data_IF_308415116866
#
_entry.id   IF_308415116866
#
_cell.length_a   1.000
_cell.length_b   1.000
_cell.length_c   1.000
_cell.angle_alpha   90.00
_cell.angle_beta   90.00
_cell.angle_gamma   90.00
#
_symmetry.space_group_name_H-M   'P 1'
#
loop_
_entity.id
_entity.type
_entity.pdbx_description
1 polymer ?
#
# COMPACT_ATOMS: atom_id res chain seq x y z
N UNK A 1 -20.46 -13.34 -28.91
CA UNK A 1 -19.62 -12.09 -28.18
C UNK A 1 -20.41 -11.21 -27.55
N UNK A 2 -20.73 -11.23 -26.31
CA UNK A 2 -21.98 -10.35 -25.52
C UNK A 2 -20.95 -8.62 -25.60
N UNK A 3 -21.32 -8.15 -25.62
CA UNK A 3 -20.62 -6.58 -25.57
C UNK A 3 -20.72 -6.05 -24.15
N UNK A 4 -19.44 -6.45 -23.41
CA UNK A 4 -19.37 -5.78 -22.06
C UNK A 4 -19.52 -4.51 -21.80
N UNK A 5 -19.87 -3.69 -20.96
CA UNK A 5 -20.12 -2.12 -21.66
C UNK A 5 -18.82 -1.62 -20.28
N UNK A 6 -18.06 -0.82 -21.74
CA UNK A 6 -16.99 0.06 -21.36
C UNK A 6 -16.79 0.86 -20.19
N UNK A 7 -18.13 0.77 -19.46
CA UNK A 7 -18.33 2.55 -18.51
C UNK A 7 -18.19 1.29 -17.13
N UNK A 8 -17.42 0.47 -16.85
CA UNK A 8 -17.57 0.20 -14.89
C UNK A 8 -16.27 0.45 -14.84
N UNK A 9 -16.18 1.25 -13.80
CA UNK A 9 -14.98 1.57 -12.98
C UNK A 9 -14.14 0.32 -12.44
N UNK A 10 -15.17 -0.53 -11.89
CA UNK A 10 -14.63 -1.74 -11.13
C UNK A 10 -14.65 -2.90 -12.70
N UNK A 11 -13.51 -2.86 -13.28
CA UNK A 11 -13.49 -3.98 -14.76
C UNK A 11 -13.01 -5.32 -14.27
N UNK A 12 -12.17 -5.12 -12.93
CA UNK A 12 -12.09 -6.61 -12.64
C UNK A 12 -11.50 -6.95 -11.52
N UNK A 13 -11.44 -7.91 -10.78
CA UNK A 13 -11.07 -8.11 -9.00
C UNK A 13 -10.00 -7.45 -9.00
N UNK A 14 -9.18 -7.60 -10.23
CA UNK A 14 -7.23 -6.89 -9.99
C UNK A 14 -7.74 -4.86 -9.85
N UNK A 15 -8.58 -4.70 -10.56
CA UNK A 15 -8.79 -3.17 -10.50
C UNK A 15 -9.36 -3.13 -8.92
N UNK A 16 -10.39 -3.67 -8.09
CA UNK A 16 -10.52 -3.68 -6.91
C UNK A 16 -9.46 -3.86 -5.53
N UNK A 17 -8.64 -5.01 -5.92
CA UNK A 17 -7.31 -5.21 -5.22
C UNK A 17 -6.65 -3.70 -5.46
N UNK A 18 -6.73 -3.07 -6.20
CA UNK A 18 -5.80 -1.76 -6.72
C UNK A 18 -6.13 -0.56 -5.63
N UNK A 19 -7.65 -0.28 -5.44
CA UNK A 19 -8.08 0.45 -5.31
C UNK A 19 -8.22 0.71 -3.89
N UNK A 20 -8.20 -0.67 -3.25
CA UNK A 20 -8.98 -1.57 -1.78
C UNK A 20 -7.42 -1.18 -1.16
N UNK A 21 -6.04 -1.69 -1.70
CA UNK A 21 -4.97 -1.48 -1.08
C UNK A 21 -4.23 -0.03 -1.23
N UNK A 22 -4.54 0.74 -2.35
CA UNK A 22 -4.81 2.24 -2.12
C UNK A 22 -5.16 2.93 -1.36
N UNK A 23 -6.31 2.61 -1.08
CA UNK A 23 -7.24 3.21 0.24
C UNK A 23 -6.90 2.82 1.65
N UNK A 24 -6.09 1.49 1.84
CA UNK A 24 -5.41 1.30 2.94
C UNK A 24 -4.27 1.79 3.12
N UNK A 25 -3.32 2.01 2.41
CA UNK A 25 -1.95 2.56 1.59
C UNK A 25 -2.20 3.71 2.72
N UNK A 26 -3.39 4.51 1.70
CA UNK A 26 -3.53 5.95 2.11
C UNK A 26 -3.59 6.21 3.93
N UNK A 27 -4.64 5.21 4.36
CA UNK A 27 -4.46 5.12 5.79
C UNK A 27 -3.87 4.65 6.61
N UNK A 28 -2.82 4.01 6.32
CA UNK A 28 -1.55 3.60 7.18
C UNK A 28 -0.50 4.69 7.06
N UNK A 29 -0.18 5.16 6.09
CA UNK A 29 0.93 6.24 5.51
C UNK A 29 0.60 7.46 6.25
N UNK A 30 -0.57 8.36 6.12
CA UNK A 30 -1.58 9.24 7.87
C UNK A 30 -0.91 9.03 8.59
N UNK A 31 -1.50 7.87 9.36
CA UNK A 31 -1.23 7.52 10.69
C UNK A 31 0.36 7.44 11.07
N UNK A 32 1.18 7.50 10.29
CA UNK A 32 2.47 6.82 10.13
C UNK A 32 3.14 8.15 10.30
N UNK A 33 2.74 9.15 9.56
CA UNK A 33 2.64 10.51 9.59
C UNK A 33 2.60 10.92 10.42
N UNK A 34 1.29 11.16 10.96
CA UNK A 34 1.13 11.80 12.04
C UNK A 34 1.48 11.48 13.96
N UNK A 35 2.00 9.86 13.67
CA UNK A 35 2.06 9.45 15.11
C UNK A 35 3.51 9.20 15.33
N UNK A 36 4.29 8.78 13.72
CA UNK A 36 5.91 7.87 13.81
C UNK A 36 6.68 9.30 13.36
N UNK A 37 6.56 10.35 13.68
CA UNK A 37 7.50 11.16 13.65
C UNK A 37 7.72 11.95 12.34
N UNK A 38 6.28 11.82 11.12
CA UNK A 38 6.64 11.84 9.69
C UNK A 38 7.47 10.70 9.00
N UNK A 39 7.08 9.75 9.79
CA UNK A 39 7.26 8.71 8.79
C UNK A 39 6.20 8.11 7.86
N UNK A 40 7.12 8.42 6.54
CA UNK A 40 6.28 7.53 5.22
C UNK A 40 6.61 6.09 4.98
N UNK A 41 6.18 5.03 5.67
CA UNK A 41 6.90 3.89 5.70
C UNK A 41 6.67 3.26 4.44
N UNK A 42 6.15 3.73 3.30
CA UNK A 42 5.77 3.59 2.04
C UNK A 42 6.72 4.35 1.09
N UNK A 43 7.05 5.29 1.50
CA UNK A 43 7.90 6.16 0.84
C UNK A 43 9.48 7.08 1.00
N UNK A 44 10.14 6.17 0.84
CA UNK A 44 11.43 5.81 0.98
C UNK A 44 12.20 7.16 0.26
N UNK A 45 12.48 7.58 -0.32
CA UNK A 45 13.01 8.86 -0.88
C UNK A 45 12.55 10.05 0.21
N UNK A 46 11.34 9.89 0.81
CA UNK A 46 11.18 11.15 1.39
C UNK A 46 11.70 10.79 3.33
N UNK A 47 11.83 9.27 3.39
CA UNK A 47 12.67 9.20 4.54
C UNK A 47 14.06 9.93 4.85
N UNK A 48 14.36 9.49 3.14
CA UNK A 48 16.01 9.63 2.73
C UNK A 48 16.44 10.77 2.70
N UNK A 49 15.47 11.90 2.75
CA UNK A 49 15.38 13.53 2.16
C UNK A 49 15.55 13.71 4.05
N UNK A 50 14.88 13.74 4.56
CA UNK A 50 14.75 13.88 6.23
C UNK A 50 15.64 13.14 7.55
N UNK A 51 16.16 11.82 6.97
CA UNK A 51 17.68 11.46 7.31
C UNK A 51 18.60 12.20 6.86
N UNK A 52 19.23 12.57 5.34
CA UNK A 52 20.00 13.52 4.81
C UNK A 52 20.15 15.02 5.84
N UNK A 53 18.62 15.56 5.66
CA UNK A 53 18.53 16.54 6.47
C UNK A 53 18.80 17.00 7.75
N UNK A 54 18.52 15.69 9.00
CA UNK A 54 18.76 16.03 9.99
C UNK A 54 20.38 15.10 10.37
N UNK A 55 20.85 15.00 9.69
CA UNK A 55 22.47 14.44 9.55
C UNK A 55 23.25 15.95 9.08
N UNK A 56 22.59 16.94 8.16
CA UNK A 56 22.93 17.89 7.77
C UNK A 56 23.13 18.90 8.84
N UNK A 57 22.36 19.11 9.29
CA UNK A 57 21.53 19.73 11.00
C UNK A 57 23.19 19.47 11.92
N UNK A 58 23.58 18.56 12.45
CA UNK A 58 24.71 18.04 13.18
C UNK A 58 24.47 17.40 14.41
N UNK A 59 22.65 16.74 14.43
CA UNK A 59 22.60 15.89 15.44
C UNK A 59 23.12 14.86 14.73
N UNK A 60 23.70 13.84 15.64
CA UNK A 60 23.85 12.14 15.71
C UNK A 60 22.46 11.51 16.67
N UNK A 61 21.46 12.28 17.05
CA UNK A 61 20.91 11.90 17.75
C UNK A 61 20.23 10.49 16.67
N UNK A 62 19.25 9.84 17.47
CA UNK A 62 18.50 9.01 17.23
C UNK A 62 17.92 9.41 16.32
N UNK A 63 17.08 10.92 16.63
CA UNK A 63 16.19 11.18 15.16
C UNK A 63 17.22 11.50 14.11
N UNK A 64 18.40 11.46 13.74
CA UNK A 64 18.91 11.50 12.50
C UNK A 64 19.37 10.26 12.01
N UNK A 65 19.18 9.27 12.70
CA UNK A 65 19.09 7.63 12.43
C UNK A 65 18.10 6.89 11.95
N UNK A 66 16.81 7.60 12.69
CA UNK A 66 15.40 7.09 12.56
C UNK A 66 15.27 7.02 11.25
N UNK A 67 15.19 7.92 9.99
CA UNK A 67 14.71 7.86 8.83
C UNK A 67 15.86 6.66 7.59
N UNK A 68 16.92 6.57 8.67
CA UNK A 68 18.14 5.92 7.80
C UNK A 68 17.80 4.65 7.80
N UNK A 69 17.54 4.00 9.28
CA UNK A 69 17.15 2.86 9.78
C UNK A 69 15.87 2.55 9.45
N UNK A 70 15.15 3.07 8.53
CA UNK A 70 13.73 2.58 8.04
C UNK A 70 14.14 2.27 6.65
N UNK A 71 15.03 2.96 5.96
CA UNK A 71 15.51 2.35 4.50
C UNK A 71 15.68 1.07 4.71
N UNK A 72 16.97 1.74 5.53
CA UNK A 72 17.93 -0.15 5.87
C UNK A 72 17.10 -1.31 5.88
N UNK A 73 16.32 -1.22 6.90
CA UNK A 73 15.21 -2.63 7.07
C UNK A 73 14.05 -2.66 6.13
N UNK A 74 13.99 -1.51 5.39
CA UNK A 74 13.08 -2.03 4.06
C UNK A 74 14.49 -2.90 2.87
N UNK A 75 15.15 -2.35 2.83
CA UNK A 75 16.14 -2.96 2.14
C UNK A 75 16.49 -4.23 2.04
N UNK A 76 16.84 -4.51 3.55
CA UNK A 76 16.72 -5.55 4.20
C UNK A 76 15.40 -7.31 3.95
N UNK A 77 14.46 -6.30 4.14
CA UNK A 77 13.23 -7.05 3.51
C UNK A 77 13.05 -7.07 2.33
N UNK A 78 13.39 -6.26 1.17
CA UNK A 78 13.30 -6.57 0.18
C UNK A 78 14.15 -7.32 -1.01
N UNK A 79 15.35 -7.59 0.19
CA UNK A 79 16.49 -8.43 -0.28
C UNK A 79 15.95 -9.82 0.45
N UNK A 80 15.56 -10.16 1.33
CA UNK A 80 15.37 -11.33 2.22
C UNK A 80 14.20 -11.78 1.15
N UNK A 81 12.98 -11.30 0.98
CA UNK A 81 11.71 -11.58 0.18
C UNK A 81 12.26 -12.05 -1.04
N UNK A 82 13.35 -11.64 -1.73
CA UNK A 82 13.75 -11.96 -3.42
C UNK A 82 14.63 -12.95 -2.93
N UNK A 83 15.24 -13.91 -2.02
CA UNK A 83 15.86 -15.13 -1.62
C UNK A 83 14.71 -16.26 -1.18
N UNK A 84 13.80 -15.03 -0.51
CA UNK A 84 12.92 -16.28 -0.38
C UNK A 84 11.76 -17.10 -1.30
N UNK A 85 11.61 -15.67 -2.44
CA UNK A 85 10.58 -16.04 -3.43
C UNK A 85 11.45 -17.35 -4.75
N UNK A 86 12.82 -16.87 -4.72
CA UNK A 86 13.52 -17.47 -5.27
C UNK A 86 13.83 -19.26 -4.72
N UNK A 87 13.61 -19.01 -3.47
CA UNK A 87 14.36 -20.93 -3.08
C UNK A 87 12.63 -21.45 -2.58
N UNK A 88 11.45 -20.80 -2.56
CA UNK A 88 10.29 -21.34 -2.27
C UNK A 88 9.00 -21.08 -3.72
N UNK A 89 9.49 -20.78 -4.60
CA UNK A 89 8.76 -20.75 -5.76
C UNK A 89 7.59 -21.43 -6.28
N UNK A 90 7.95 -22.79 -5.86
CA UNK A 90 7.22 -23.97 -6.51
C UNK A 90 6.19 -24.40 -5.18
N UNK A 91 5.66 -23.62 -4.39
CA UNK A 91 4.71 -23.99 -3.52
C UNK A 91 3.39 -23.36 -3.17
N UNK A 92 3.21 -22.60 -4.69
CA UNK A 92 2.08 -21.58 -4.75
C UNK A 92 1.20 -22.70 -5.59
N UNK A 93 -0.23 -23.22 -5.44
CA UNK A 93 -1.11 -24.03 -6.08
C UNK A 93 -1.62 -23.59 -6.98
N UNK A 94 -2.00 -22.02 -6.81
CA UNK A 94 -2.14 -20.41 -7.51
C UNK A 94 -2.09 -19.37 -7.21
N UNK A 95 -2.01 -18.49 -8.14
CA UNK A 95 -1.82 -16.74 -8.11
C UNK A 95 -2.87 -16.27 -7.29
N UNK A 96 -4.38 -16.91 -6.77
CA UNK A 96 -4.99 -16.56 -5.85
C UNK A 96 -4.78 -17.35 -4.70
N UNK A 97 -4.07 -18.12 -4.53
CA UNK A 97 -3.94 -18.38 -2.99
C UNK A 97 -2.66 -17.72 -2.49
N UNK A 98 -1.82 -16.72 -3.38
CA UNK A 98 -0.46 -16.57 -3.33
C UNK A 98 -1.39 -14.87 -2.58
N UNK A 99 -2.27 -14.08 -3.47
CA UNK A 99 -2.95 -13.22 -2.92
C UNK A 99 -3.53 -13.65 -1.37
N UNK A 100 -4.23 -14.61 -1.19
CA UNK A 100 -5.57 -14.77 -0.19
C UNK A 100 -4.33 -14.96 1.43
N UNK A 101 -2.70 -15.38 0.87
CA UNK A 101 -2.04 -15.51 2.44
C UNK A 101 -1.42 -14.14 2.15
N UNK A 102 -1.02 -13.32 1.45
CA UNK A 102 -0.53 -12.01 1.61
C UNK A 102 -1.61 -11.11 2.42
N UNK A 103 -2.80 -11.51 2.17
CA UNK A 103 -3.83 -10.46 2.66
C UNK A 103 -4.12 -11.09 3.85
N UNK A 104 -4.10 -12.27 4.40
CA UNK A 104 -4.62 -12.85 5.78
C UNK A 104 -3.53 -12.21 6.15
N UNK A 105 -2.03 -12.41 5.85
CA UNK A 105 -0.69 -11.61 6.64
C UNK A 105 -0.75 -10.26 7.05
N UNK A 106 -1.18 -9.58 6.06
CA UNK A 106 -1.78 -7.85 5.85
C UNK A 106 -2.52 -7.53 6.91
N UNK A 107 -3.88 -8.46 7.37
CA UNK A 107 -4.66 -8.59 7.72
C UNK A 107 -3.97 -8.26 9.61
N UNK A 108 -3.22 -9.92 10.10
CA UNK A 108 -2.49 -9.75 11.10
C UNK A 108 -1.96 -8.59 11.10
N UNK A 109 -1.23 -7.98 10.29
CA UNK A 109 0.13 -6.89 10.44
C UNK A 109 -0.43 -5.90 10.81
N UNK A 110 -1.40 -5.48 10.07
CA UNK A 110 -2.89 -4.25 10.38
C UNK A 110 -3.28 -4.07 11.87
N UNK A 111 -3.59 -5.29 12.63
CA UNK A 111 -4.34 -5.49 13.51
C UNK A 111 -3.26 -5.07 14.88
N UNK A 112 -2.06 -6.09 14.62
CA UNK A 112 -0.78 -5.61 15.17
C UNK A 112 0.09 -4.66 15.69
N UNK A 113 -0.35 -3.64 13.99
CA UNK A 113 0.10 -2.01 14.35
C UNK A 113 -0.54 -1.58 14.79
N UNK A 114 -1.86 -1.68 14.74
CA UNK A 114 -2.84 -1.24 15.19
C UNK A 114 -2.97 -0.69 17.14
N UNK A 115 -3.00 -2.29 17.34
CA UNK A 115 -2.99 -2.83 18.70
C UNK A 115 -1.92 -2.32 19.48
N UNK A 116 -0.41 -2.50 19.08
CA UNK A 116 0.96 -2.10 19.22
C UNK A 116 0.58 -0.26 19.61
N UNK A 117 0.30 0.12 18.26
CA UNK A 117 0.64 1.81 18.28
C UNK A 117 -0.50 2.32 19.30
N UNK A 118 -1.63 1.87 19.79
CA UNK A 118 -2.85 2.29 20.79
C UNK A 118 -1.76 2.03 21.78
N UNK A 119 -1.51 0.61 22.08
CA UNK A 119 -0.75 0.38 23.55
C UNK A 119 -0.07 1.64 24.22
N UNK A 120 1.26 1.61 22.80
CA UNK A 120 2.16 2.49 22.93
C UNK A 120 2.13 3.97 23.23
N UNK A 121 0.99 4.40 22.80
CA UNK A 121 0.09 5.80 22.85
C UNK A 121 -0.19 5.84 23.90
N UNK A 122 -1.06 4.94 24.74
CA UNK A 122 -1.21 4.83 25.99
C UNK A 122 -0.39 4.87 27.18
N UNK A 123 0.88 3.94 27.00
CA UNK A 123 1.63 3.74 28.05
C UNK A 123 3.11 5.12 27.97
N UNK A 124 2.40 6.47 26.92
CA UNK A 124 3.26 7.37 26.67
C UNK A 124 4.92 6.89 25.97
N UNK A 125 4.41 5.86 25.35
CA UNK A 125 6.01 5.40 24.72
C UNK A 125 6.55 5.98 23.30
N UNK A 126 5.42 7.06 23.14
CA UNK A 126 5.28 7.47 22.06
C UNK A 126 5.40 9.03 22.45
N UNK A 127 6.99 9.55 22.30
CA UNK A 127 6.98 10.95 23.12
C UNK A 127 7.34 12.08 22.17
N UNK A 128 8.14 13.16 22.20
CA UNK A 128 8.24 14.50 21.30
C UNK A 128 9.05 13.80 20.46
N UNK A 129 9.78 13.20 20.02
CA UNK A 129 10.97 12.43 19.86
C UNK A 129 11.25 10.72 19.35
N UNK A 130 11.49 9.96 18.20
CA UNK A 130 11.52 9.26 17.82
C UNK A 130 12.92 8.29 19.29
N UNK A 131 12.46 7.82 19.72
CA UNK A 131 13.25 6.70 20.55
C UNK A 131 13.37 4.96 19.52
N UNK A 132 13.87 3.96 20.02
CA UNK A 132 14.59 2.44 19.57
C UNK A 132 13.37 1.63 20.42
N UNK A 133 12.45 2.11 21.02
CA UNK A 133 11.48 1.86 21.17
C UNK A 133 10.07 1.51 20.40
N UNK A 134 10.22 2.53 19.54
CA UNK A 134 9.10 3.00 17.99
C UNK A 134 9.63 1.73 16.78
N UNK A 135 11.16 1.37 17.00
CA UNK A 135 10.89 0.74 15.91
C UNK A 135 10.15 -0.37 15.52
N UNK A 136 9.81 -1.53 16.47
CA UNK A 136 9.18 -2.34 16.45
C UNK A 136 7.59 -2.14 15.81
N UNK A 137 6.88 -1.44 15.59
CA UNK A 137 6.11 -0.86 15.59
C UNK A 137 5.91 0.00 14.05
N UNK A 138 7.43 0.01 13.50
CA UNK A 138 7.60 0.98 12.25
C UNK A 138 7.76 -0.11 11.65
N UNK A 139 8.55 -1.26 12.00
CA UNK A 139 9.08 -2.13 11.48
C UNK A 139 8.05 -3.13 10.98
N UNK A 140 6.58 -3.62 12.23
CA UNK A 140 5.22 -4.23 11.24
C UNK A 140 4.87 -3.17 10.53
N UNK A 141 4.78 -1.63 10.40
CA UNK A 141 4.38 -1.29 9.46
C UNK A 141 5.21 -1.47 8.70
N UNK A 142 6.68 -1.62 8.09
CA UNK A 142 6.88 -1.79 7.00
C UNK A 142 7.09 -3.06 6.14
N UNK A 143 7.01 -4.03 6.81
CA UNK A 143 6.39 -5.23 6.03
C UNK A 143 5.03 -5.22 5.73
N UNK A 144 3.80 -4.37 6.69
CA UNK A 144 2.77 -4.34 5.82
C UNK A 144 2.78 -3.46 4.47
N UNK A 145 3.31 -2.90 4.01
CA UNK A 145 3.71 -1.83 3.28
C UNK A 145 4.53 -2.14 2.05
N UNK A 146 5.49 -3.44 2.81
CA UNK A 146 6.24 -3.79 1.86
C UNK A 146 4.98 -5.18 1.12
N UNK A 147 4.88 -5.63 1.92
CA UNK A 147 3.39 -7.18 1.39
C UNK A 147 2.63 -6.58 0.41
N UNK A 148 1.55 -5.36 1.04
CA UNK A 148 0.56 -4.54 -0.05
C UNK A 148 1.79 -4.12 -1.08
N UNK A 149 2.32 -3.66 -1.27
CA UNK A 149 2.82 -2.88 -2.40
C UNK A 149 3.32 -3.89 -3.57
N UNK A 150 4.28 -5.73 -3.08
CA UNK A 150 4.18 -6.84 -3.58
C UNK A 150 2.76 -7.19 -4.75
N UNK A 151 1.27 -7.15 -3.78
CA UNK A 151 0.25 -7.36 -3.59
C UNK A 151 -0.54 -6.84 -5.00
N UNK A 152 0.05 -5.50 -5.06
CA UNK A 152 -0.68 -4.49 -6.03
C UNK A 152 0.60 -4.96 -7.31
N UNK A 153 1.53 -4.80 -6.95
CA UNK A 153 2.46 -5.15 -8.46
C UNK A 153 2.14 -6.29 -9.31
N UNK A 154 1.96 -7.13 -8.53
CA UNK A 154 1.65 -8.92 -8.67
C UNK A 154 0.34 -9.02 -9.22
N UNK A 155 -0.58 -7.99 -8.81
CA UNK A 155 -1.94 -8.07 -9.11
C UNK A 155 -2.55 -8.65 -10.31
N UNK A 156 -1.71 -8.60 -11.45
CA UNK A 156 -2.61 -8.98 -12.63
C UNK A 156 -2.47 -8.08 -13.55
N UNK A 157 -2.35 -6.71 -13.42
CA UNK A 157 -2.60 -5.68 -14.04
C UNK A 157 -0.79 -5.49 -14.19
N UNK A 158 -0.69 -4.81 -15.74
CA UNK A 158 0.69 -4.17 -15.69
C UNK A 158 1.22 -2.88 -15.90
N UNK A 159 0.42 -2.54 -14.76
CA UNK A 159 0.37 -0.91 -14.26
C UNK A 159 1.28 -0.58 -13.17
N UNK A 160 2.11 0.12 -13.46
CA UNK A 160 2.89 0.63 -12.02
C UNK A 160 1.45 1.51 -11.44
N UNK A 161 1.10 0.81 -9.74
CA UNK A 161 -0.05 1.16 -9.36
C UNK A 161 0.46 1.50 -7.63
N UNK A 162 1.62 0.88 -7.47
CA UNK A 162 2.44 0.94 -6.26
C UNK A 162 2.67 2.42 -5.66
N UNK A 163 2.39 2.21 -4.10
CA UNK A 163 2.33 4.06 -3.40
C UNK A 163 4.30 4.34 -3.71
N UNK A 164 4.79 3.59 -3.88
CA UNK A 164 6.55 3.54 -3.72
C UNK A 164 6.82 4.22 -5.25
N UNK A 165 5.93 4.37 -6.18
CA UNK A 165 6.08 4.61 -7.81
C UNK A 165 4.74 6.15 -7.90
N UNK A 166 4.73 6.36 -7.30
CA UNK A 166 3.71 7.55 -6.89
C UNK A 166 3.82 8.75 -8.04
N UNK A 167 5.21 9.32 -8.55
CA UNK A 167 5.51 10.45 -9.00
C UNK A 167 4.63 9.90 -10.86
N UNK A 168 5.53 8.64 -11.20
CA UNK A 168 5.11 8.02 -12.51
C UNK A 168 3.47 7.36 -12.48
N UNK A 169 2.81 7.38 -11.38
CA UNK A 169 1.28 7.40 -11.63
C UNK A 169 0.67 8.52 -12.06
N UNK A 170 1.21 9.43 -11.29
CA UNK A 170 1.03 10.66 -11.94
C UNK A 170 1.41 11.28 -13.46
N UNK A 171 2.55 10.62 -13.97
CA UNK A 171 2.74 11.41 -14.95
C UNK A 171 1.94 9.79 -15.80
N UNK A 172 1.66 9.29 -15.93
CA UNK A 172 0.92 8.21 -16.55
C UNK A 172 -0.43 8.35 -17.08
N UNK A 173 -0.90 8.84 -15.37
CA UNK A 173 -2.60 9.50 -14.85
C UNK A 173 -2.71 10.47 -16.32
N UNK A 174 -1.96 11.91 -16.03
CA UNK A 174 -1.90 12.81 -16.89
C UNK A 174 -1.40 12.24 -18.91
N UNK A 175 -0.89 11.86 -18.89
CA UNK A 175 -0.57 11.49 -20.56
C UNK A 175 -1.57 10.54 -20.46
N UNK A 176 -2.14 9.07 -19.59
CA UNK A 176 -2.94 8.35 -20.53
C UNK A 176 -4.43 8.97 -20.39
N UNK A 177 -4.76 9.93 -19.60
CA UNK A 177 -6.13 10.83 -19.95
C UNK A 177 -5.95 11.88 -21.23
N UNK A 178 -5.07 12.26 -21.45
CA UNK A 178 -4.68 13.32 -22.54
C UNK A 178 -4.90 12.60 -23.90
N UNK A 179 -4.79 11.51 -23.38
CA UNK A 179 -4.78 10.44 -24.87
C UNK A 179 -5.80 10.84 -25.63
N UNK A 180 -7.12 10.94 -25.88
CA UNK A 180 -8.39 11.20 -26.42
C UNK A 180 -7.85 12.40 -27.31
N UNK A 181 -7.13 13.53 -26.99
CA UNK A 181 -6.33 14.30 -27.82
C UNK A 181 -5.26 13.64 -28.89
N UNK A 182 -4.83 13.04 -29.10
CA UNK A 182 -3.82 12.38 -29.76
C UNK A 182 -4.62 11.52 -31.09
N UNK A 183 -4.60 12.88 -32.28
CA UNK A 183 -5.34 12.89 -33.30
C UNK A 183 -4.74 11.61 -34.48
N UNK A 184 -3.16 11.04 -34.38
CA UNK A 184 -2.80 10.13 -34.66
C UNK A 184 -3.08 8.70 -33.97
N UNK A 185 -3.56 8.49 -33.10
CA UNK A 185 -4.17 7.38 -32.60
C UNK A 185 -5.68 6.89 -33.21
N UNK A 186 -5.58 5.57 -33.22
CA UNK A 186 -6.64 4.95 -33.61
C UNK A 186 -8.22 5.10 -32.47
N UNK A 187 -9.28 5.04 -32.52
CA UNK A 187 -9.81 5.39 -31.60
C UNK A 187 -10.30 4.18 -30.47
N UNK A 188 -10.43 3.50 -30.69
CA UNK A 188 -10.39 2.56 -29.84
C UNK A 188 -9.22 2.47 -28.96
N UNK A 189 -7.76 2.40 -29.32
CA UNK A 189 -7.01 2.88 -28.28
C UNK A 189 -6.25 4.29 -27.61
N UNK A 190 -7.42 5.46 -28.18
CA UNK A 190 -7.23 6.37 -27.59
C UNK A 190 -7.95 6.19 -26.25
N UNK A 191 -9.67 5.50 -26.69
CA UNK A 191 -10.94 4.86 -25.50
C UNK A 191 -10.36 4.23 -24.27
N UNK A 192 -9.35 3.39 -24.71
CA UNK A 192 -8.22 2.02 -23.84
C UNK A 192 -7.26 2.85 -23.13
N UNK A 193 -6.40 4.14 -23.65
CA UNK A 193 -5.73 4.59 -22.27
C UNK A 193 -6.01 5.40 -21.69
N UNK A 194 -7.54 6.32 -21.86
CA UNK A 194 -8.46 7.22 -21.36
C UNK A 194 -8.49 6.25 -20.21
N UNK A 195 -8.97 4.86 -20.14
CA UNK A 195 -9.55 4.30 -19.50
C UNK A 195 -8.49 3.71 -18.43
N UNK A 196 -7.47 3.45 -18.78
CA UNK A 196 -6.07 3.72 -18.04
C UNK A 196 -5.85 4.43 -17.25
N UNK A 197 -5.75 6.03 -18.02
CA UNK A 197 -5.80 7.03 -17.21
C UNK A 197 -6.58 7.38 -15.79
N UNK A 198 -8.22 6.77 -16.25
CA UNK A 198 -8.65 6.72 -15.08
C UNK A 198 -8.65 5.92 -13.86
N UNK A 199 -8.31 4.87 -14.35
CA UNK A 199 -7.87 3.67 -13.37
C UNK A 199 -6.51 4.19 -12.72
N UNK A 200 -5.79 5.24 -12.90
CA UNK A 200 -4.55 5.75 -11.84
C UNK A 200 -5.19 7.08 -11.21
N UNK A 201 -6.51 7.39 -11.99
CA UNK A 201 -7.05 8.67 -10.72
C UNK A 201 -7.84 8.38 -9.85
N UNK A 202 -8.59 6.77 -10.15
CA UNK A 202 -9.31 6.33 -9.19
C UNK A 202 -8.17 5.35 -7.89
N UNK A 203 -6.80 5.50 -8.11
CA UNK A 203 -6.00 5.19 -7.85
C UNK A 203 -5.58 6.08 -6.53
N UNK A 204 -5.66 7.09 -7.17
CA UNK A 204 -4.68 8.60 -6.41
C UNK A 204 -6.52 8.58 -5.75
N UNK A 205 -6.96 8.83 -5.75
CA UNK A 205 -8.84 8.83 -5.05
C UNK A 205 -8.94 8.29 -4.06
N UNK A 206 -8.50 6.85 -4.14
CA UNK A 206 -8.46 6.14 -3.22
C UNK A 206 -8.08 6.32 -2.22
N UNK A 207 -6.62 6.08 -2.53
CA UNK A 207 -5.49 6.38 -1.17
C UNK A 207 -6.21 8.52 -0.45
N UNK A 208 -6.36 9.15 -1.39
CA UNK A 208 -6.45 10.42 -0.84
C UNK A 208 -7.80 10.55 -0.13
N UNK A 209 -8.71 9.71 -0.12
CA UNK A 209 -9.95 9.75 0.71
C UNK A 209 -9.16 8.52 1.97
N UNK A 210 -8.50 7.27 2.01
CA UNK A 210 -8.08 6.42 3.04
C UNK A 210 -7.26 7.83 3.68
N UNK A 211 -6.58 9.05 3.48
CA UNK A 211 -5.72 9.29 4.00
C UNK A 211 -6.70 10.42 5.36
N UNK A 212 -7.63 11.16 4.36
CA UNK A 212 -8.48 11.61 4.57
C UNK A 212 -9.15 11.54 5.77
N UNK A 213 -9.80 10.14 5.24
CA UNK A 213 -10.68 9.96 6.29
C UNK A 213 -10.01 9.26 7.82
N UNK A 214 -8.54 8.69 7.71
CA UNK A 214 -8.16 8.20 8.69
C UNK A 214 -7.54 9.68 9.40
N UNK A 215 -7.00 10.26 9.06
CA UNK A 215 -6.67 11.69 9.44
C UNK A 215 -7.67 12.68 10.20
N UNK A 216 -9.20 12.28 9.78
CA UNK A 216 -9.90 13.18 10.88
C UNK A 216 -10.68 11.96 12.05
N UNK A 217 -10.95 10.80 11.73
CA UNK A 217 -10.50 10.42 12.72
C UNK A 217 -9.73 9.89 13.72
N UNK A 218 -8.29 9.83 13.43
CA UNK A 218 -7.58 9.70 14.43
C UNK A 218 -6.99 10.91 15.39
N UNK A 219 -7.58 12.19 14.92
CA UNK A 219 -7.71 13.04 16.13
C UNK A 219 -8.88 13.03 17.10
N UNK A 220 -9.78 11.96 17.08
CA UNK A 220 -10.92 11.10 17.75
C UNK A 220 -10.15 10.08 18.80
N UNK A 221 -9.61 9.10 17.84
CA UNK A 221 -9.45 7.81 18.35
C UNK A 221 -7.76 7.17 18.14
N UNK A 222 -7.10 7.86 17.69
CA UNK A 222 -5.78 7.45 17.73
C UNK A 222 -5.45 6.59 16.64
N UNK A 223 -4.36 5.72 17.13
CA UNK A 223 -4.31 4.54 16.00
C UNK A 223 -5.42 3.63 16.22
N UNK A 224 -6.73 3.82 16.28
CA UNK A 224 -7.98 2.59 16.21
C UNK A 224 -8.38 3.39 15.44
N UNK A 225 -8.19 4.33 14.61
CA UNK A 225 -8.82 5.16 13.22
C UNK A 225 -8.40 4.20 12.29
N UNK A 226 -7.37 3.01 12.08
CA UNK A 226 -7.34 1.95 11.64
C UNK A 226 -8.07 0.73 11.11
N UNK A 227 -9.14 0.48 12.42
CA UNK A 227 -10.12 0.03 12.36
C UNK A 227 -11.06 -0.16 10.65
N UNK A 228 -11.38 1.06 10.17
CA UNK A 228 -12.36 1.02 9.30
C UNK A 228 -11.36 0.52 8.09
N UNK A 229 -9.65 0.56 7.88
CA UNK A 229 -8.82 -0.08 7.14
C UNK A 229 -8.81 -1.54 7.40
N UNK A 230 -9.06 -1.91 8.45
CA UNK A 230 -8.88 -3.53 8.70
C UNK A 230 -9.97 -3.69 8.64
N UNK A 231 -11.37 -3.52 9.22
CA UNK A 231 -12.32 -4.26 8.60
C UNK A 231 -12.80 -4.15 6.95
N UNK A 232 -12.17 -2.92 5.85
CA UNK A 232 -12.17 -3.45 4.79
C UNK A 232 -11.02 -4.53 4.06
N UNK A 233 -10.11 -4.58 4.79
CA UNK A 233 -9.19 -5.33 4.61
C UNK A 233 -9.31 -7.07 4.92
N UNK A 234 -10.25 -7.16 6.13
CA UNK A 234 -10.84 -8.42 6.35
C UNK A 234 -12.03 -8.36 5.59
N UNK A 235 -12.92 -8.15 5.06
CA UNK A 235 -14.05 -8.04 3.85
C UNK A 235 -13.33 -8.37 3.10
N UNK A 236 -12.54 -7.85 2.23
CA UNK A 236 -11.58 -8.30 1.13
C UNK A 236 -10.71 -9.31 1.11
N UNK A 237 -10.76 -9.61 1.90
CA UNK A 237 -9.77 -11.23 2.44
C UNK A 237 -10.52 -12.16 2.27
N UNK A 238 -11.74 -12.06 2.74
CA UNK A 238 -12.62 -13.09 2.98
C UNK A 238 -13.26 -13.60 1.54
N UNK A 239 -13.28 -12.06 1.16
CA UNK A 239 -14.06 -12.18 -0.52
C UNK A 239 -12.91 -13.07 -1.41
N UNK A 240 -11.57 -12.69 -1.37
CA UNK A 240 -10.19 -13.43 -1.79
C UNK A 240 -10.67 -14.98 -2.12
N UNK A 241 -10.58 -15.34 -0.40
CA UNK A 241 -10.90 -16.52 -0.08
C UNK A 241 -11.77 -17.57 -0.26
N UNK A 242 -13.17 -16.87 -0.85
CA UNK A 242 -14.30 -17.40 -1.19
C UNK A 242 -13.93 -17.16 -2.75
N UNK A 243 -13.40 -16.96 -3.41
CA UNK A 243 -13.07 -16.92 -5.00
C UNK A 243 -12.34 -17.85 -5.40
N UNK A 244 -11.22 -18.21 -4.15
CA UNK A 244 -10.26 -19.32 -4.84
C UNK A 244 -10.52 -20.41 -4.45
N UNK A 245 -12.14 -20.90 -3.29
CA UNK A 245 -12.01 -21.56 -2.98
C UNK A 245 -13.32 -21.87 -4.73
N UNK A 246 -13.93 -21.33 -4.98
CA UNK A 246 -14.77 -21.93 -6.09
C UNK A 246 -13.66 -21.89 -7.47
N UNK A 247 -12.35 -21.23 -7.15
CA UNK A 247 -11.28 -21.62 -8.84
C UNK A 247 -10.89 -23.26 -8.57
N UNK A 248 -10.95 -23.56 -6.97
CA UNK A 248 -10.38 -25.17 -7.21
C UNK A 248 -11.95 -25.93 -7.41
N UNK A 249 -12.81 -25.60 -6.82
CA UNK A 249 -13.79 -26.52 -7.07
C UNK A 249 -14.37 -26.40 -8.67
N UNK A 250 -13.99 -25.22 -9.71
CA UNK A 250 -14.12 -26.02 -11.26
C UNK A 250 -12.68 -26.59 -11.75
N UNK A 251 -11.75 -26.81 -11.19
CA UNK A 251 -10.48 -27.49 -11.74
C UNK A 251 -10.13 -29.07 -11.06
N UNK A 252 -11.54 -29.40 -10.42
CA UNK A 252 -12.01 -30.60 -9.89
C UNK A 252 -13.01 -30.98 -10.87
#
# INVERSE_FOLDING_TARGET
MRNKPLSRVYRTLNHEIHYMMSFIGGCLEIVSFMYLYKALIGYMTSNMIFGIAALANGGMDFESVYHISIILIWMVLAALHQLLVNRYHSRLNSPWHGYAIAMSINCLLLLAFMLLGAAMSHYGLLGAKPTPRVMPLVTIGLIFMYIQNFVIKHGGTRQPTATSVVTTVYVLMMSRLFSVFDRHRNRRERVRLYHEGLHYLMVIAHFFVGALVTALLSRHIGFYSLSLALLALVLFTLRIWVVHGRHRAVQI
#
